data_IF_322599751838
#
_entry.id   IF_322599751838
#
_cell.length_a   1.000
_cell.length_b   1.000
_cell.length_c   1.000
_cell.angle_alpha   90.00
_cell.angle_beta   90.00
_cell.angle_gamma   90.00
#
_symmetry.space_group_name_H-M   'P 1'
#
loop_
_entity.id
_entity.type
_entity.pdbx_description
1 polymer ?
#
# COMPACT_ATOMS: atom_id res chain seq x y z
N UNK A 1 24.16 -14.44 7.34
CA UNK A 1 24.84 -14.46 5.78
C UNK A 1 23.14 -15.63 5.41
N UNK A 2 23.11 -15.23 4.85
CA UNK A 2 21.91 -16.50 4.19
C UNK A 2 22.79 -17.57 2.85
N UNK A 3 22.29 -18.34 3.52
CA UNK A 3 22.52 -19.56 2.92
C UNK A 3 21.78 -20.44 1.53
N UNK A 4 22.80 -19.40 0.80
CA UNK A 4 22.28 -19.62 -1.22
C UNK A 4 22.68 -21.29 -1.68
N UNK A 5 23.54 -21.95 -0.98
CA UNK A 5 24.13 -22.86 -1.54
C UNK A 5 22.87 -23.93 -2.41
N UNK A 6 21.41 -24.09 -2.00
CA UNK A 6 20.93 -24.89 -2.95
C UNK A 6 20.52 -23.87 -4.40
N UNK A 7 20.35 -22.54 -4.19
CA UNK A 7 20.07 -21.42 -4.91
C UNK A 7 21.27 -22.13 -6.21
N UNK A 8 22.61 -21.60 -5.43
CA UNK A 8 23.89 -22.15 -6.48
C UNK A 8 23.98 -23.08 -7.24
N UNK A 9 23.20 -24.39 -6.46
CA UNK A 9 23.77 -25.63 -6.71
C UNK A 9 23.12 -25.67 -8.24
N UNK A 10 21.23 -25.02 -8.25
CA UNK A 10 20.41 -25.51 -9.15
C UNK A 10 20.54 -24.34 -10.26
N UNK A 11 20.91 -22.62 -10.01
CA UNK A 11 21.60 -21.72 -10.76
C UNK A 11 22.26 -21.21 -10.63
N UNK A 12 23.76 -21.24 -11.04
CA UNK A 12 24.50 -20.29 -10.55
C UNK A 12 24.26 -18.57 -11.02
N UNK A 13 23.58 -18.57 -12.06
CA UNK A 13 23.72 -17.19 -12.60
C UNK A 13 22.41 -16.33 -11.79
N UNK A 14 21.45 -17.03 -11.42
CA UNK A 14 20.64 -16.56 -10.13
C UNK A 14 21.47 -16.14 -8.66
N UNK A 15 22.21 -17.10 -8.60
CA UNK A 15 22.56 -16.54 -7.25
C UNK A 15 23.75 -16.02 -7.38
N UNK A 16 24.68 -15.75 -8.42
CA UNK A 16 25.13 -14.09 -8.88
C UNK A 16 24.43 -13.33 -8.73
N UNK A 17 23.34 -12.82 -9.18
CA UNK A 17 22.46 -11.65 -9.21
C UNK A 17 21.58 -11.33 -7.88
N UNK A 18 21.68 -12.36 -7.08
CA UNK A 18 21.05 -12.32 -5.57
C UNK A 18 22.75 -11.94 -5.17
N UNK A 19 23.28 -12.42 -5.05
CA UNK A 19 24.55 -11.99 -4.58
C UNK A 19 25.33 -10.78 -4.56
N UNK A 20 24.77 -10.09 -5.72
CA UNK A 20 25.15 -8.50 -6.40
C UNK A 20 23.85 -7.50 -6.01
N UNK A 21 22.84 -8.21 -5.91
CA UNK A 21 22.00 -7.06 -5.11
C UNK A 21 22.23 -7.26 -3.51
N UNK A 22 22.30 -8.09 -3.09
CA UNK A 22 22.65 -7.96 -1.47
C UNK A 22 23.80 -6.96 -1.19
N UNK A 23 24.84 -7.52 -1.81
CA UNK A 23 26.12 -6.00 -2.39
C UNK A 23 25.53 -4.27 -2.59
N UNK A 24 24.84 -4.37 -3.24
CA UNK A 24 24.63 -3.42 -4.04
C UNK A 24 23.79 -2.33 -2.43
N UNK A 25 22.71 -3.35 -2.03
CA UNK A 25 21.49 -3.10 -0.70
C UNK A 25 22.48 -2.98 0.74
N UNK A 26 23.72 -3.26 0.79
CA UNK A 26 24.73 -2.82 1.68
C UNK A 26 25.76 -2.08 1.59
N UNK A 27 25.89 -1.18 0.39
CA UNK A 27 26.49 -0.19 -0.62
C UNK A 27 26.24 0.74 -0.12
N UNK A 28 24.66 1.03 -0.63
CA UNK A 28 23.68 2.25 -0.86
C UNK A 28 23.09 2.53 0.58
N UNK A 29 22.45 3.79 0.43
CA UNK A 29 21.28 4.24 1.55
C UNK A 29 20.32 3.99 0.52
N UNK A 30 19.44 3.69 0.90
CA UNK A 30 17.99 3.68 0.80
C UNK A 30 17.10 4.96 0.60
N UNK A 31 16.58 5.29 -0.15
CA UNK A 31 15.93 6.59 -0.28
C UNK A 31 14.23 6.19 -0.59
N UNK A 32 14.16 4.77 -1.24
CA UNK A 32 12.76 4.73 -1.76
C UNK A 32 12.01 4.65 -0.51
N UNK A 33 10.95 5.32 -0.19
CA UNK A 33 10.39 5.18 0.64
C UNK A 33 9.14 3.89 0.97
N UNK A 34 8.89 2.92 0.10
CA UNK A 34 8.68 1.58 -0.01
C UNK A 34 9.32 0.57 0.11
N UNK A 35 10.54 0.61 -0.05
CA UNK A 35 11.31 -0.14 -0.37
C UNK A 35 11.54 -0.52 1.77
N UNK A 36 11.91 -2.02 2.01
CA UNK A 36 11.59 -2.01 3.47
C UNK A 36 13.00 -2.93 3.32
N UNK A 37 13.36 -3.56 4.49
CA UNK A 37 14.73 -4.28 5.00
C UNK A 37 14.05 -5.29 5.76
N UNK A 38 13.49 -6.27 4.85
CA UNK A 38 12.66 -7.55 6.14
C UNK A 38 13.63 -8.25 6.74
N UNK A 39 13.11 -9.08 7.67
CA UNK A 39 14.06 -9.84 8.58
C UNK A 39 14.32 -11.25 7.63
N UNK A 40 15.60 -12.16 8.20
CA UNK A 40 15.91 -13.23 7.77
C UNK A 40 14.42 -14.38 8.06
N UNK A 41 13.42 -14.10 9.26
CA UNK A 41 12.97 -15.02 9.23
C UNK A 41 11.47 -14.60 8.43
N UNK A 42 11.44 -13.49 7.68
CA UNK A 42 10.19 -13.28 6.62
C UNK A 42 10.72 -13.67 5.44
N UNK A 43 12.01 -13.14 5.06
CA UNK A 43 12.37 -14.39 3.91
C UNK A 43 12.01 -15.71 4.12
N UNK A 44 12.87 -16.32 5.12
CA UNK A 44 12.55 -17.83 5.04
C UNK A 44 10.72 -18.07 5.56
N UNK A 45 10.15 -17.40 5.58
CA UNK A 45 8.43 -17.37 5.82
C UNK A 45 8.35 -17.40 4.54
N UNK A 46 8.62 -16.57 3.78
CA UNK A 46 8.22 -16.45 2.08
C UNK A 46 8.91 -17.59 1.35
N UNK A 47 9.32 -18.34 1.56
CA UNK A 47 10.33 -19.40 0.99
C UNK A 47 10.13 -20.75 1.34
N UNK A 48 9.29 -20.55 2.29
CA UNK A 48 8.42 -22.03 3.01
C UNK A 48 7.50 -23.22 2.13
N UNK A 49 7.32 -23.93 2.23
CA UNK A 49 5.91 -24.82 1.52
C UNK A 49 4.87 -24.21 1.48
N UNK A 50 4.37 -23.24 2.40
CA UNK A 50 3.35 -22.56 2.06
C UNK A 50 3.71 -21.39 1.15
N UNK A 51 4.44 -21.39 0.02
CA UNK A 51 4.56 -21.04 -1.19
C UNK A 51 3.75 -22.10 -2.36
N UNK A 52 3.52 -23.48 -2.08
CA UNK A 52 3.38 -24.19 -2.79
C UNK A 52 1.72 -24.31 -2.93
N UNK A 53 0.93 -24.03 -1.87
CA UNK A 53 0.11 -24.15 -1.50
C UNK A 53 -1.27 -23.15 -2.38
N UNK A 54 -1.90 -23.45 -3.26
CA UNK A 54 -3.08 -22.50 -3.59
C UNK A 54 -4.47 -22.48 -3.38
N UNK A 55 -4.44 -21.20 -2.98
CA UNK A 55 -5.62 -21.10 -1.40
C UNK A 55 -6.57 -19.90 -1.79
N UNK A 56 -7.62 -19.90 -2.95
CA UNK A 56 -8.04 -18.95 -3.54
C UNK A 56 -9.49 -19.15 -2.49
N UNK A 57 -10.70 -17.79 -2.01
CA UNK A 57 -11.46 -17.72 -1.08
C UNK A 57 -10.45 -17.27 0.36
N UNK A 58 -11.41 -17.33 1.03
CA UNK A 58 -11.13 -16.97 2.23
C UNK A 58 -11.44 -17.91 3.37
N UNK A 59 -10.32 -17.49 4.73
CA UNK A 59 -10.34 -18.99 5.60
C UNK A 59 -11.43 -19.38 6.35
N UNK A 60 -11.67 -20.58 5.74
CA UNK A 60 -13.03 -21.18 6.40
C UNK A 60 -13.99 -21.24 4.80
N UNK A 61 -13.61 -20.66 4.23
CA UNK A 61 -14.72 -20.59 2.98
C UNK A 61 -13.65 -20.57 1.22
N UNK A 62 -12.71 -21.68 1.70
CA UNK A 62 -11.92 -21.89 0.47
C UNK A 62 -12.68 -22.99 -0.82
N UNK A 63 -12.31 -22.33 -2.18
CA UNK A 63 -12.51 -22.68 -3.32
C UNK A 63 -11.76 -24.56 -3.31
N UNK A 64 -10.44 -24.40 -2.63
CA UNK A 64 -10.03 -26.00 -2.44
C UNK A 64 -9.75 -26.76 -1.44
N UNK A 65 -9.45 -27.74 -1.52
CA UNK A 65 -8.95 -28.44 0.15
C UNK A 65 -7.66 -28.58 0.48
N UNK A 66 -7.60 -29.14 1.78
CA UNK A 66 -5.87 -28.54 2.29
C UNK A 66 -5.52 -27.57 2.85
N UNK A 67 -6.69 -26.19 3.00
CA UNK A 67 -6.22 -25.01 3.21
C UNK A 67 -6.54 -24.66 4.84
N UNK A 68 -6.17 -25.90 5.72
CA UNK A 68 -6.01 -25.60 7.19
C UNK A 68 -5.01 -24.85 8.15
N UNK A 69 -3.85 -25.55 7.04
CA UNK A 69 -2.57 -24.73 7.42
C UNK A 69 -2.48 -23.19 7.29
N UNK A 70 -2.93 -22.50 5.58
CA UNK A 70 -2.73 -21.43 5.13
C UNK A 70 -4.02 -20.92 5.98
N UNK A 71 -4.96 -21.06 6.72
CA UNK A 71 -6.40 -20.63 6.91
C UNK A 71 -5.35 -19.95 8.28
N UNK A 72 -5.07 -20.59 9.38
CA UNK A 72 -3.77 -20.68 10.62
C UNK A 72 -2.82 -19.55 10.10
N UNK A 73 -2.01 -19.13 9.03
CA UNK A 73 -1.30 -18.17 8.75
C UNK A 73 -2.08 -17.20 8.36
N UNK A 74 -2.90 -16.80 7.66
CA UNK A 74 -3.95 -15.64 7.31
C UNK A 74 -4.35 -14.90 8.18
N UNK A 75 -5.13 -16.16 9.17
CA UNK A 75 -5.78 -15.40 10.70
C UNK A 75 -4.89 -15.06 11.87
N UNK A 76 -3.71 -15.22 11.52
CA UNK A 76 -2.55 -14.52 12.50
C UNK A 76 -2.37 -13.48 12.30
N UNK A 77 -2.08 -13.66 10.56
CA UNK A 77 -1.81 -12.10 9.93
C UNK A 77 -2.96 -10.68 9.96
N UNK A 78 -4.09 -11.29 10.65
CA UNK A 78 -5.24 -10.58 10.20
C UNK A 78 -5.69 -10.00 11.73
N UNK A 79 -5.24 -10.32 12.60
CA UNK A 79 -5.46 -10.67 14.06
C UNK A 79 -4.25 -9.62 14.53
N UNK A 80 -2.84 -9.99 13.86
CA UNK A 80 -2.15 -9.00 14.48
C UNK A 80 -1.99 -7.73 13.47
N UNK A 81 -2.44 -7.21 12.29
CA UNK A 81 -2.63 -6.52 11.65
C UNK A 81 -3.67 -5.66 12.59
N UNK A 82 -4.97 -6.48 13.24
CA UNK A 82 -5.97 -5.84 13.63
C UNK A 82 -5.40 -4.77 15.43
N UNK A 83 -4.25 -5.53 15.60
CA UNK A 83 -3.95 -4.92 16.69
C UNK A 83 -3.15 -4.13 16.36
N UNK A 84 -2.25 -3.82 15.27
CA UNK A 84 -1.01 -2.93 15.05
C UNK A 84 -1.92 -1.77 14.62
N UNK A 85 -2.64 -1.78 14.09
CA UNK A 85 -3.61 -0.82 13.56
C UNK A 85 -4.60 -0.37 14.61
N UNK A 86 -5.23 -1.10 15.72
CA UNK A 86 -6.34 -0.62 16.27
C UNK A 86 -7.79 -0.06 15.40
N UNK A 87 -7.67 -1.31 13.89
CA UNK A 87 -8.95 -1.59 13.81
C UNK A 87 -9.74 -2.66 13.54
N UNK A 88 -10.84 -2.65 12.95
CA UNK A 88 -12.30 -4.01 13.03
C UNK A 88 -11.86 -5.20 12.23
N UNK A 89 -11.89 -4.35 11.11
CA UNK A 89 -11.75 -5.39 9.67
C UNK A 89 -10.55 -5.27 9.40
N UNK A 90 -9.99 -6.51 8.58
CA UNK A 90 -8.57 -6.15 7.73
C UNK A 90 -8.41 -7.38 6.83
N UNK A 91 -8.09 -7.04 5.83
CA UNK A 91 -7.78 -8.37 4.55
C UNK A 91 -6.45 -7.75 4.50
N UNK A 92 -5.75 -9.34 4.50
CA UNK A 92 -3.73 -9.00 4.22
C UNK A 92 -3.73 -10.18 2.78
N UNK A 93 -5.05 -10.18 1.90
CA UNK A 93 -4.50 -11.02 0.79
C UNK A 93 -3.93 -10.17 -0.29
N UNK A 94 -4.12 -8.55 -0.20
CA UNK A 94 -3.59 -8.24 -1.72
C UNK A 94 -1.85 -8.38 -1.33
N UNK A 95 -1.20 -8.19 -2.69
CA UNK A 95 -0.16 -8.77 -2.76
C UNK A 95 0.83 -7.35 -3.02
N UNK A 96 0.22 -6.22 -3.07
CA UNK A 96 0.76 -5.28 -3.24
C UNK A 96 -0.12 -3.94 -2.82
N UNK A 97 0.66 -2.65 -2.58
CA UNK A 97 0.01 -1.70 -2.47
C UNK A 97 -1.44 -1.01 -3.22
N UNK A 98 -0.84 -1.39 -4.75
CA UNK A 98 -1.32 -0.32 -5.93
C UNK A 98 -3.27 -1.59 -5.39
N UNK A 99 -2.43 -2.91 -5.34
CA UNK A 99 -3.80 -3.95 -5.76
C UNK A 99 -4.56 -3.36 -4.46
N UNK A 100 -4.26 -3.50 -3.23
CA UNK A 100 -4.90 -2.76 -2.09
C UNK A 100 -5.92 -1.53 -2.47
N UNK A 101 -4.76 -0.60 -2.57
CA UNK A 101 -5.65 0.53 -3.50
C UNK A 101 -6.68 0.28 -4.49
N UNK A 102 -7.15 -0.58 -5.15
CA UNK A 102 -7.43 -0.97 -6.41
C UNK A 102 -8.52 -1.37 -5.60
N UNK A 103 -8.32 -2.46 -4.32
CA UNK A 103 -9.21 -3.63 -3.96
C UNK A 103 -10.31 -2.33 -3.75
N UNK A 104 -9.93 -1.03 -2.54
CA UNK A 104 -10.58 -0.39 -1.96
C UNK A 104 -11.40 0.70 -3.28
N UNK A 105 -10.75 0.70 -3.73
CA UNK A 105 -11.57 1.65 -5.04
C UNK A 105 -13.19 1.20 -5.94
N UNK A 106 -12.41 0.17 -6.29
CA UNK A 106 -13.57 -0.90 -7.26
C UNK A 106 -14.64 -1.85 -5.92
N UNK A 107 -14.32 -1.64 -4.88
CA UNK A 107 -15.35 -1.90 -3.15
C UNK A 107 -16.35 -0.71 -3.53
N UNK A 108 -15.39 0.34 -3.11
CA UNK A 108 -16.80 1.76 -3.16
C UNK A 108 -17.26 2.42 -3.46
N UNK A 109 -16.58 2.78 -5.24
CA UNK A 109 -16.77 2.97 -6.56
C UNK A 109 -16.96 2.37 -7.79
N UNK A 110 -17.96 3.82 -8.74
CA UNK A 110 -18.21 3.03 -9.44
C UNK A 110 -17.08 3.68 -11.13
N UNK A 111 -17.08 3.32 -11.89
CA UNK A 111 -16.53 3.60 -12.99
C UNK A 111 -17.24 5.13 -13.44
N UNK A 112 -16.10 6.17 -13.20
CA UNK A 112 -16.52 7.62 -13.82
C UNK A 112 -16.77 8.14 -12.33
N UNK A 113 -16.68 7.61 -10.90
CA UNK A 113 -17.25 8.64 -9.90
C UNK A 113 -15.87 9.55 -9.72
N UNK A 114 -15.92 10.29 -9.13
CA UNK A 114 -14.72 11.52 -9.21
C UNK A 114 -14.07 11.26 -7.56
N UNK A 115 -13.20 11.30 -7.66
CA UNK A 115 -11.86 11.27 -6.78
C UNK A 115 -11.13 12.46 -6.59
N UNK A 116 -10.60 12.17 -5.27
CA UNK A 116 -9.37 13.70 -5.33
C UNK A 116 -8.60 12.88 -4.47
N UNK A 117 -7.04 13.22 -4.86
CA UNK A 117 -5.42 12.78 -4.68
C UNK A 117 -4.74 13.76 -4.74
N UNK A 118 -3.57 13.16 -4.27
CA UNK A 118 -2.50 14.37 -4.24
C UNK A 118 -1.97 14.22 -5.83
N UNK A 119 -1.75 15.70 -6.19
CA UNK A 119 -0.48 15.29 -7.35
C UNK A 119 0.50 14.72 -7.54
N UNK A 120 0.74 14.26 -8.54
CA UNK A 120 1.64 13.48 -8.60
C UNK A 120 3.14 14.27 -8.37
N UNK A 121 3.37 15.72 -9.04
CA UNK A 121 4.00 16.19 -9.05
C UNK A 121 4.41 17.06 -7.62
N UNK A 122 3.57 16.98 -6.86
CA UNK A 122 3.64 17.23 -5.40
C UNK A 122 3.92 16.12 -4.68
N UNK A 123 4.18 14.57 -5.04
CA UNK A 123 4.44 13.45 -4.08
C UNK A 123 3.19 12.84 -3.79
N UNK A 124 2.65 12.83 -4.75
CA UNK A 124 0.91 11.96 -4.84
C UNK A 124 1.77 10.75 -5.17
N UNK A 125 0.84 9.23 -5.29
CA UNK A 125 1.29 8.03 -5.58
C UNK A 125 0.37 7.88 -6.73
N UNK A 126 1.14 6.53 -8.00
CA UNK A 126 0.50 6.60 -9.08
C UNK A 126 -0.80 6.11 -8.88
N UNK A 127 -1.26 5.42 -8.05
CA UNK A 127 -3.02 4.99 -7.86
C UNK A 127 -3.73 5.92 -7.16
N UNK A 128 -3.23 7.17 -6.88
CA UNK A 128 -4.02 8.15 -6.33
C UNK A 128 -4.55 8.83 -7.40
N UNK A 129 -5.49 8.52 -8.77
CA UNK A 129 -5.91 9.55 -9.57
C UNK A 129 -4.06 9.39 -11.08
N UNK A 130 -3.65 8.88 -11.06
CA UNK A 130 -2.50 8.93 -12.21
C UNK A 130 -3.11 8.81 -13.28
N UNK A 131 -2.69 9.51 -14.19
CA UNK A 131 -3.42 9.50 -16.11
C UNK A 131 -2.74 7.92 -16.49
N UNK A 132 -1.56 7.61 -15.91
CA UNK A 132 -1.16 5.93 -16.39
C UNK A 132 -1.25 4.90 -15.91
N UNK A 133 -2.06 5.41 -14.44
CA UNK A 133 -2.45 4.27 -13.58
C UNK A 133 -4.13 3.70 -13.59
N UNK A 134 -4.89 2.64 -13.36
CA UNK A 134 -6.09 2.44 -13.55
C UNK A 134 -6.58 3.39 -12.70
N UNK A 135 -6.71 4.06 -11.39
CA UNK A 135 -7.45 5.03 -11.12
C UNK A 135 -8.02 5.91 -11.67
N UNK A 136 -6.98 6.73 -12.41
CA UNK A 136 -6.75 7.59 -13.83
C UNK A 136 -7.81 7.52 -14.65
N UNK A 137 -7.28 6.23 -15.09
CA UNK A 137 -8.16 5.70 -16.40
C UNK A 137 -10.26 5.36 -16.04
N UNK A 138 -10.19 4.91 -14.75
CA UNK A 138 -11.28 4.83 -14.39
C UNK A 138 -12.53 5.59 -13.46
N UNK A 139 -11.61 6.42 -13.17
CA UNK A 139 -12.26 7.65 -11.95
C UNK A 139 -12.14 9.13 -13.01
N UNK A 140 -12.59 10.00 -12.48
CA UNK A 140 -12.38 11.29 -12.90
C UNK A 140 -12.02 12.32 -11.59
N UNK A 141 -10.57 12.67 -12.00
CA UNK A 141 -9.35 12.84 -10.89
C UNK A 141 -9.52 14.14 -10.91
N UNK A 142 -10.12 14.38 -9.83
CA UNK A 142 -9.33 16.19 -9.22
C UNK A 142 -8.27 16.51 -8.22
N UNK A 143 -7.18 16.81 -8.83
CA UNK A 143 -6.19 16.56 -7.70
C UNK A 143 -6.24 17.70 -6.94
N UNK A 144 -5.42 17.60 -5.80
CA UNK A 144 -4.93 18.62 -4.69
C UNK A 144 -3.47 18.78 -4.89
N UNK A 145 -3.09 19.78 -3.66
CA UNK A 145 -1.71 19.78 -4.33
C UNK A 145 -1.04 20.73 -3.04
N UNK A 146 0.16 20.77 -3.07
CA UNK A 146 0.67 21.77 -1.69
C UNK A 146 0.99 23.46 -2.42
N UNK A 147 0.97 24.11 -1.29
CA UNK A 147 1.65 25.30 -1.59
C UNK A 147 2.64 26.08 -2.17
N UNK A 148 3.03 27.17 -2.07
CA UNK A 148 4.41 27.78 -1.95
C UNK A 148 5.42 26.99 -1.42
N UNK A 149 5.16 27.01 -0.11
CA UNK A 149 5.84 26.59 1.07
C UNK A 149 6.13 25.00 1.02
N UNK A 150 5.92 24.51 0.28
CA UNK A 150 5.41 22.79 -0.07
C UNK A 150 4.71 21.98 1.07
N UNK A 151 3.84 22.65 1.58
CA UNK A 151 2.90 22.04 2.68
C UNK A 151 1.41 22.35 2.02
N UNK A 152 0.74 20.78 2.31
CA UNK A 152 -0.52 20.96 2.45
C UNK A 152 -1.50 21.84 2.48
N UNK A 153 -2.44 22.41 1.69
CA UNK A 153 -3.21 23.59 1.87
C UNK A 153 -4.78 23.31 2.13
N UNK A 154 -5.14 22.76 3.69
CA UNK A 154 -6.04 22.64 3.92
C UNK A 154 -7.69 23.24 3.40
N UNK A 155 -7.32 24.53 3.40
CA UNK A 155 -8.70 25.11 3.40
C UNK A 155 -8.66 25.43 1.73
N UNK A 156 -7.67 25.13 0.66
CA UNK A 156 -7.87 24.93 -0.16
C UNK A 156 -8.40 23.44 -0.74
N UNK A 157 -7.32 22.44 -0.11
CA UNK A 157 -8.62 20.88 -0.35
C UNK A 157 -9.96 21.33 -0.06
N UNK A 158 -10.45 21.32 1.18
CA UNK A 158 -11.64 21.88 1.52
C UNK A 158 -12.72 22.47 0.10
N UNK A 159 -12.08 24.10 -0.45
CA UNK A 159 -12.65 24.29 -1.44
C UNK A 159 -13.08 23.51 -2.46
N UNK A 160 -11.76 22.73 -2.70
CA UNK A 160 -12.11 22.04 -4.39
C UNK A 160 -12.61 20.84 -4.12
N UNK A 161 -13.05 20.13 -2.54
CA UNK A 161 -13.85 19.24 -2.41
C UNK A 161 -14.93 19.75 -2.46
N UNK A 162 -15.28 20.87 -2.24
CA UNK A 162 -16.47 21.39 -2.45
C UNK A 162 -17.41 21.92 -3.43
N UNK A 163 -16.37 22.33 -4.61
CA UNK A 163 -16.98 22.02 -5.63
C UNK A 163 -17.18 21.06 -6.62
N UNK A 164 -15.92 19.85 -6.66
CA UNK A 164 -16.40 18.42 -7.68
C UNK A 164 -16.72 17.60 -6.83
N UNK A 165 -16.63 17.88 -5.00
CA UNK A 165 -17.97 16.38 -4.67
C UNK A 165 -17.49 15.33 -4.95
N UNK A 166 -16.10 14.95 -4.60
CA UNK A 166 -15.74 13.58 -4.35
C UNK A 166 -16.58 12.85 -3.82
N UNK A 167 -16.56 11.49 -4.20
CA UNK A 167 -17.35 10.35 -3.77
C UNK A 167 -15.66 9.79 -2.83
N UNK A 168 -14.66 9.98 -3.16
CA UNK A 168 -13.47 9.51 -2.18
C UNK A 168 -12.49 10.41 -2.35
N UNK A 169 -12.06 10.83 -1.02
CA UNK A 169 -10.70 11.55 -1.02
C UNK A 169 -9.86 10.85 -0.31
N UNK A 170 -8.52 10.75 -1.26
CA UNK A 170 -7.47 9.43 -0.92
C UNK A 170 -6.35 10.61 -0.29
N UNK A 171 -6.10 10.41 1.16
CA UNK A 171 -4.80 11.12 1.81
C UNK A 171 -3.92 10.35 1.94
N UNK A 172 -2.59 10.53 1.58
CA UNK A 172 -1.29 9.87 1.30
C UNK A 172 -0.55 10.13 0.47
N UNK A 173 0.39 9.84 0.37
CA UNK A 173 1.53 10.92 -0.51
C UNK A 173 3.19 9.32 -0.30
N UNK A 174 3.93 9.27 -1.63
CA UNK A 174 5.15 8.72 -1.89
C UNK A 174 6.14 9.56 -1.43
N UNK A 175 6.21 10.88 -1.63
CA UNK A 175 7.57 11.77 -1.61
C UNK A 175 7.33 13.26 -1.27
N UNK A 176 6.05 13.02 -0.20
CA UNK A 176 5.75 14.49 0.85
C UNK A 176 6.52 14.31 2.18
N UNK A 177 7.34 15.01 1.98
CA UNK A 177 8.30 14.63 3.54
C UNK A 177 7.82 15.49 4.79
N UNK A 178 6.29 16.13 5.03
CA UNK A 178 5.68 16.48 5.72
C UNK A 178 5.04 15.84 6.13
N UNK A 179 4.44 16.23 7.57
CA UNK A 179 3.30 15.53 8.58
C UNK A 179 1.91 15.70 7.78
N UNK A 180 1.51 14.72 7.44
CA UNK A 180 0.15 14.38 7.36
C UNK A 180 -1.17 14.68 8.00
N UNK A 181 -2.16 16.15 8.03
CA UNK A 181 -3.16 15.87 9.50
C UNK A 181 -4.13 15.26 8.90
N UNK A 182 -4.52 13.66 9.39
CA UNK A 182 -5.46 13.00 8.99
C UNK A 182 -6.96 13.06 9.16
N UNK A 183 -6.77 14.16 10.55
CA UNK A 183 -7.54 14.74 11.40
C UNK A 183 -8.61 15.47 10.25
N UNK A 184 -8.05 16.60 10.04
CA UNK A 184 -8.22 17.71 8.89
C UNK A 184 -8.77 16.99 7.47
N UNK A 185 -8.18 15.96 6.97
CA UNK A 185 -9.02 15.09 6.11
C UNK A 185 -9.90 14.54 6.30
N UNK A 186 -10.10 14.03 7.54
CA UNK A 186 -11.59 12.98 8.12
C UNK A 186 -12.73 14.43 8.22
N UNK A 187 -12.66 15.42 8.63
CA UNK A 187 -12.90 17.14 8.74
C UNK A 187 -14.03 17.05 7.43
N UNK A 188 -12.96 17.33 6.54
CA UNK A 188 -13.28 17.80 5.00
C UNK A 188 -13.99 16.36 4.52
N UNK A 189 -13.59 15.37 4.69
CA UNK A 189 -14.61 14.38 4.12
C UNK A 189 -15.59 14.50 4.58
N UNK A 190 -16.23 14.44 5.68
CA UNK A 190 -17.17 14.52 6.79
C UNK A 190 -18.02 15.83 6.02
N UNK A 191 -17.77 17.22 5.90
CA UNK A 191 -18.05 18.14 5.36
C UNK A 191 -18.87 18.03 4.09
N UNK A 192 -18.25 17.38 3.15
CA UNK A 192 -18.44 17.05 1.69
C UNK A 192 -19.83 15.80 1.47
N UNK A 193 -19.72 14.80 2.63
CA UNK A 193 -20.18 13.37 2.28
C UNK A 193 -19.42 12.40 1.76
N UNK A 194 -18.05 12.40 1.85
CA UNK A 194 -16.60 11.78 0.94
C UNK A 194 -15.83 10.31 1.81
N UNK A 195 -16.35 9.62 1.14
CA UNK A 195 -15.39 7.91 1.83
C UNK A 195 -13.74 9.09 1.90
N UNK A 196 -12.72 8.40 3.15
CA UNK A 196 -11.42 8.90 3.21
C UNK A 196 -10.94 7.97 3.14
N UNK A 197 -10.08 7.63 2.18
CA UNK A 197 -9.03 6.58 2.00
C UNK A 197 -8.00 7.17 2.51
N UNK A 198 -7.44 6.23 3.37
CA UNK A 198 -5.62 6.43 4.07
C UNK A 198 -5.25 5.87 3.30
N UNK A 199 -3.56 6.03 2.60
CA UNK A 199 -2.68 5.21 2.13
C UNK A 199 -1.25 5.60 2.37
N UNK A 200 -0.96 4.63 3.62
CA UNK A 200 -0.34 4.73 4.77
C UNK A 200 0.93 4.27 4.01
N UNK A 201 2.21 4.90 2.90
CA UNK A 201 3.79 4.62 2.51
C UNK A 201 4.55 5.54 3.97
N UNK A 202 3.90 6.77 4.45
CA UNK A 202 5.19 6.81 5.34
C UNK A 202 4.77 6.54 6.75
N UNK A 203 3.62 6.72 7.19
CA UNK A 203 2.90 6.66 8.50
C UNK A 203 2.92 5.44 9.02
N UNK A 204 3.10 4.27 8.30
CA UNK A 204 3.28 2.83 9.10
C UNK A 204 4.53 3.01 10.03
N UNK A 205 4.64 2.08 11.42
CA UNK A 205 5.84 1.53 11.44
C UNK A 205 6.53 0.91 11.14
N UNK A 206 8.11 1.33 11.10
CA UNK A 206 8.88 0.79 10.06
C UNK A 206 9.94 -0.19 10.70
N UNK A 207 10.57 -1.24 10.47
CA UNK A 207 11.67 -1.50 11.73
C UNK A 207 13.13 0.17 11.20
N UNK A 208 13.00 0.76 10.35
CA UNK A 208 13.67 1.59 10.42
C UNK A 208 13.51 2.64 11.18
N UNK A 209 12.61 2.93 12.24
CA UNK A 209 11.94 3.99 13.32
C UNK A 209 11.88 3.45 14.76
#
# INVERSE_FOLDING_TARGET
MYDFDEIKNADPEIAEVITAEMKRQNSHIELIASENWVSKAVMAAMGSPLTNKYAEGYPGKRYYGGCQCVDVAEELARERAKKLFGCEYVNVQPHSGAQANMAVQFAMLTPGDTIMGMNLDHGGHLTHGSPVNLSGKYFHVVPYGVNDDGVIDYDKVLEIAKECKPKMIIAGASAYARTIDFKRFREIADEVGSYLMVCLLYTSPSPRD
#
